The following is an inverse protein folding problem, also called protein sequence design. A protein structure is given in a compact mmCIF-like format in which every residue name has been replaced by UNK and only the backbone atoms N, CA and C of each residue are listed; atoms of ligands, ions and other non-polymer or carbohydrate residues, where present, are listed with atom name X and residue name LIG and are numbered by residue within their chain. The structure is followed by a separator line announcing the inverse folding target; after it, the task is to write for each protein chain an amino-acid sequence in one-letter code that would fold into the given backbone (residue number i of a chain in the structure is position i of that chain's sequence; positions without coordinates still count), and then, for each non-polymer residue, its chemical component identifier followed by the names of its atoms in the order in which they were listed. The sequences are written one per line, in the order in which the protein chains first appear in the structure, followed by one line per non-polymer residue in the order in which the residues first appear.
data_IF_779597496539
#
_entry.id   IF_779597496539
#
_cell.length_a   1.000
_cell.length_b   1.000
_cell.length_c   1.000
_cell.angle_alpha   90.00
_cell.angle_beta   90.00
_cell.angle_gamma   90.00
#
_symmetry.space_group_name_H-M   'P 1'
#
loop_
_entity.id
_entity.type
_entity.pdbx_description
1 polymer ?
#
# COMPACT_ATOMS: atom_id res chain seq x y z
N UNK A 1 -4.52 21.57 6.58
CA UNK A 1 -3.67 21.00 5.94
C UNK A 1 -3.67 19.82 6.45
N UNK A 2 -3.12 18.99 5.65
CA UNK A 2 -3.56 18.13 5.36
C UNK A 2 -2.10 17.08 5.92
N UNK A 3 -2.15 16.24 6.06
CA UNK A 3 -0.90 15.62 6.57
C UNK A 3 -0.40 14.31 5.66
N UNK A 4 0.28 14.10 4.76
CA UNK A 4 0.73 13.49 3.97
C UNK A 4 1.93 12.30 4.21
N UNK A 5 1.97 11.11 4.03
CA UNK A 5 2.51 10.01 4.41
C UNK A 5 3.26 9.59 2.36
N UNK A 6 4.22 9.23 2.52
CA UNK A 6 5.01 8.59 1.75
C UNK A 6 4.66 7.28 1.95
N UNK A 7 3.67 6.33 0.84
CA UNK A 7 4.08 4.85 0.92
C UNK A 7 4.71 4.57 0.24
N UNK A 8 5.38 3.15 0.34
CA UNK A 8 5.70 2.72 -0.76
C UNK A 8 5.75 1.06 0.03
N UNK A 9 5.55 0.40 -1.58
CA UNK A 9 5.00 -1.30 -0.99
C UNK A 9 6.10 -1.88 -1.99
N UNK A 10 6.77 -3.07 -1.77
CA UNK A 10 7.60 -3.83 -2.96
C UNK A 10 7.38 -5.40 -2.57
N UNK A 11 6.65 -5.89 -2.63
CA UNK A 11 6.68 -7.39 -2.60
C UNK A 11 6.00 -8.46 -3.77
N UNK A 12 5.88 -9.83 -3.44
CA UNK A 12 5.45 -10.58 -4.32
C UNK A 12 4.40 -11.31 -3.50
N UNK A 13 3.24 -11.61 -4.34
CA UNK A 13 1.96 -12.72 -3.69
C UNK A 13 2.13 -13.54 -4.06
N UNK A 14 1.56 -14.83 -3.14
CA UNK A 14 1.33 -16.03 -3.84
C UNK A 14 0.51 -16.12 -4.90
N UNK A 15 1.23 -17.31 -5.19
CA UNK A 15 -0.04 -17.81 -6.33
C UNK A 15 -1.35 -18.37 -5.81
N UNK A 16 -1.40 -18.62 -4.67
CA UNK A 16 -3.21 -18.95 -4.38
C UNK A 16 -3.73 -17.48 -3.93
N UNK A 17 -2.81 -16.61 -3.70
CA UNK A 17 -3.61 -15.22 -3.50
C UNK A 17 -5.59 -15.38 -4.06
N UNK A 18 -6.43 -14.93 -3.15
CA UNK A 18 -7.17 -15.07 -3.73
C UNK A 18 -8.28 -14.37 -4.55
N UNK A 19 -8.83 -14.73 -5.66
CA UNK A 19 -9.55 -13.30 -6.66
C UNK A 19 -10.02 -12.24 -6.01
N UNK A 20 -10.61 -12.37 -4.99
CA UNK A 20 -11.11 -11.13 -4.29
C UNK A 20 -9.94 -10.21 -4.06
N UNK A 21 -8.91 -10.33 -3.64
CA UNK A 21 -7.84 -9.83 -3.30
C UNK A 21 -7.08 -9.28 -4.24
N UNK A 22 -7.24 -10.24 -5.42
CA UNK A 22 -6.54 -9.79 -6.42
C UNK A 22 -7.16 -8.34 -7.11
N UNK A 23 -9.08 -8.07 -7.06
CA UNK A 23 -9.48 -7.85 -7.93
C UNK A 23 -10.06 -6.27 -7.06
N UNK A 24 -9.58 -6.28 -5.62
CA UNK A 24 -9.55 -5.19 -4.51
C UNK A 24 -8.18 -4.31 -4.74
N UNK A 25 -7.03 -5.10 -5.08
CA UNK A 25 -5.96 -4.23 -5.16
C UNK A 25 -5.71 -3.68 -6.65
N UNK A 26 -6.53 -4.46 -7.85
CA UNK A 26 -6.17 -3.49 -9.10
C UNK A 26 -7.08 -2.61 -8.84
N UNK A 27 -8.42 -2.75 -8.23
CA UNK A 27 -9.40 -0.85 -8.16
C UNK A 27 -8.22 -0.48 -7.09
N UNK A 28 -7.61 -0.66 -6.11
CA UNK A 28 -6.68 0.30 -5.81
C UNK A 28 -5.75 1.19 -6.53
N UNK A 29 -5.33 0.26 -7.38
CA UNK A 29 -4.04 0.89 -8.12
C UNK A 29 -5.05 1.43 -9.89
N UNK A 30 -6.53 1.50 -9.67
CA UNK A 30 -6.23 2.12 -10.52
C UNK A 30 -6.57 1.10 -12.35
N UNK A 31 -6.27 -0.32 -11.88
CA UNK A 31 -6.07 -0.76 -13.02
C UNK A 31 -7.40 -1.46 -13.90
N UNK A 32 -7.81 -1.44 -12.46
CA UNK A 32 -9.29 -2.51 -13.30
C UNK A 32 -10.39 -1.79 -13.33
N UNK A 33 -11.03 -1.60 -13.82
CA UNK A 33 -11.95 -1.04 -13.48
C UNK A 33 -13.47 -1.66 -13.56
N UNK A 34 -13.19 -1.89 -13.44
CA UNK A 34 -13.94 -2.45 -13.43
C UNK A 34 -14.96 -2.42 -13.25
N UNK A 35 -14.78 -2.30 -13.40
CA UNK A 35 -16.10 -2.38 -13.64
C UNK A 35 -16.93 -2.92 -13.14
N UNK A 36 -17.18 -3.22 -13.18
CA UNK A 36 -17.61 -4.17 -12.94
C UNK A 36 -17.79 -3.78 -11.81
N UNK A 37 -17.57 -3.98 -11.05
CA UNK A 37 -17.37 -4.34 -9.95
C UNK A 37 -18.15 -3.11 -9.72
N UNK A 38 -17.68 -2.70 -9.55
CA UNK A 38 -17.93 -1.82 -8.87
C UNK A 38 -19.23 -1.47 -9.09
N UNK A 39 -18.73 -1.41 -9.71
CA UNK A 39 -19.84 -0.98 -9.60
C UNK A 39 -20.51 -1.38 -8.88
N UNK A 40 -20.66 -1.34 -8.90
CA UNK A 40 -21.52 -1.92 -7.61
C UNK A 40 -22.33 -0.94 -6.92
N UNK A 41 -21.30 -1.02 -6.33
CA UNK A 41 -22.27 -0.22 -5.20
C UNK A 41 -22.75 1.05 -5.43
N UNK A 42 -23.16 0.76 -5.60
CA UNK A 42 -23.91 1.40 -5.90
C UNK A 42 -24.53 2.71 -4.83
N UNK A 43 -24.61 1.85 -4.04
CA UNK A 43 -24.62 2.70 -2.73
C UNK A 43 -24.21 3.76 -2.26
N UNK A 44 -23.25 4.35 -2.60
CA UNK A 44 -22.71 4.74 -2.74
C UNK A 44 -22.46 4.89 -1.24
N UNK A 45 -22.60 4.33 -0.26
CA UNK A 45 -21.84 4.43 0.83
C UNK A 45 -20.49 4.25 0.66
N UNK A 46 -20.59 3.49 -0.71
CA UNK A 46 -19.18 3.08 -0.45
C UNK A 46 -18.26 3.98 -0.86
N UNK A 47 -18.97 5.42 -1.11
CA UNK A 47 -18.42 6.84 -1.89
C UNK A 47 -17.16 7.15 -0.69
N UNK A 48 -16.91 6.51 0.59
CA UNK A 48 -15.67 7.35 1.35
C UNK A 48 -14.83 6.29 0.94
N UNK A 49 -14.87 5.43 -0.16
CA UNK A 49 -13.52 4.56 -0.28
C UNK A 49 -12.92 4.95 -0.99
N UNK A 50 -11.36 5.16 -1.19
CA UNK A 50 -11.29 5.41 -2.61
C UNK A 50 -9.79 5.06 -2.96
N UNK A 51 -9.44 4.89 -4.05
CA UNK A 51 -8.37 3.26 -4.60
C UNK A 51 -7.03 4.41 -3.47
N UNK A 52 -5.95 3.48 -3.11
CA UNK A 52 -4.83 4.26 -2.51
C UNK A 52 -3.84 4.37 -3.77
N UNK A 53 -3.73 3.47 -3.98
CA UNK A 53 -2.36 3.26 -5.06
C UNK A 53 -2.55 3.39 -6.35
N UNK A 54 -3.49 4.43 -6.78
CA UNK A 54 -3.93 4.98 -7.98
C UNK A 54 -3.57 6.19 -8.86
N UNK A 55 -2.69 7.14 -7.72
CA UNK A 55 -1.88 8.13 -8.34
C UNK A 55 -0.70 7.81 -9.20
N UNK A 56 -0.75 8.72 -9.86
CA UNK A 56 0.89 8.57 -11.03
C UNK A 56 1.16 9.97 -11.08
N UNK A 57 2.41 9.48 -11.51
CA UNK A 57 3.20 11.30 -12.28
C UNK A 57 3.47 12.21 -10.95
N UNK A 58 3.97 13.11 -10.71
CA UNK A 58 5.07 14.00 -9.66
C UNK A 58 4.29 14.36 -8.41
N UNK A 59 4.86 13.98 -7.42
CA UNK A 59 4.33 13.60 -6.04
C UNK A 59 4.24 15.18 -5.70
N UNK A 60 3.34 15.88 -4.69
CA UNK A 60 3.27 17.02 -4.79
C UNK A 60 4.21 17.59 -3.48
N UNK A 61 4.12 16.31 -2.71
CA UNK A 61 5.18 16.30 -1.39
C UNK A 61 6.06 15.71 -0.91
N UNK A 62 5.89 14.39 -1.29
CA UNK A 62 7.05 13.35 -0.63
C UNK A 62 8.03 13.26 -2.01
N UNK A 63 8.37 13.85 -2.72
CA UNK A 63 9.35 14.24 -3.67
C UNK A 63 9.14 13.05 -5.08
N UNK A 64 9.70 13.07 -5.94
CA UNK A 64 9.80 12.10 -6.83
C UNK A 64 8.54 11.89 -7.30
N UNK A 65 8.20 10.61 -8.62
CA UNK A 65 7.25 10.58 -8.53
C UNK A 65 6.35 8.99 -8.55
N UNK A 66 5.20 9.37 -8.23
CA UNK A 66 4.33 8.14 -7.92
C UNK A 66 3.89 6.94 -9.22
N UNK A 67 3.99 5.88 -8.31
CA UNK A 67 4.27 4.46 -9.02
C UNK A 67 3.32 3.47 -8.82
N UNK A 68 2.98 2.77 -9.65
CA UNK A 68 1.64 1.34 -9.17
C UNK A 68 1.98 0.30 -10.62
N UNK A 69 2.71 -0.58 -9.75
CA UNK A 69 3.20 -1.87 -11.02
C UNK A 69 2.37 -2.76 -10.29
N UNK A 70 1.79 -3.85 -11.38
CA UNK A 70 1.44 -4.56 -10.77
C UNK A 70 1.47 -5.67 -12.17
N UNK A 71 2.36 -7.45 -11.31
CA UNK A 71 2.46 -7.78 -12.82
C UNK A 71 2.53 -9.29 -12.35
N UNK A 72 1.82 -10.21 -13.51
CA UNK A 72 1.97 -11.38 -12.93
C UNK A 72 3.16 -12.10 -13.13
N UNK A 73 4.14 -13.11 -12.24
CA UNK A 73 5.31 -13.47 -12.23
C UNK A 73 4.76 -15.38 -12.48
N UNK A 74 5.94 -15.86 -12.39
CA UNK A 74 6.08 -17.37 -12.41
C UNK A 74 6.07 -17.45 -10.57
N UNK A 75 5.02 -18.03 -10.05
CA UNK A 75 5.03 -18.21 -9.12
C UNK A 75 4.12 -17.58 -8.17
N UNK A 76 3.37 -16.46 -9.12
CA UNK A 76 2.44 -15.12 -7.58
C UNK A 76 2.32 -13.97 -8.97
N UNK A 77 2.25 -12.97 -8.07
CA UNK A 77 1.75 -11.66 -8.48
C UNK A 77 3.54 -10.90 -8.08
N UNK A 78 3.40 -9.50 -8.89
CA UNK A 78 4.59 -9.11 -8.33
C UNK A 78 3.83 -7.42 -8.12
N UNK A 79 4.21 -6.94 -6.98
CA UNK A 79 3.54 -5.22 -6.57
C UNK A 79 4.70 -3.96 -6.10
N UNK A 80 4.36 -2.82 -6.89
CA UNK A 80 5.57 -2.42 -6.46
C UNK A 80 4.52 -1.02 -6.45
N UNK A 81 4.88 -0.09 -5.46
CA UNK A 81 3.88 1.33 -5.72
C UNK A 81 4.52 2.18 -4.66
N UNK A 82 4.43 3.51 -5.26
CA UNK A 82 4.88 4.42 -3.96
C UNK A 82 3.58 5.71 -4.51
N UNK A 83 3.21 5.88 -3.20
CA UNK A 83 1.90 7.76 -3.08
C UNK A 83 1.78 8.08 -1.78
N UNK A 84 1.50 9.21 -2.47
CA UNK A 84 0.87 10.02 -1.42
C UNK A 84 -0.16 9.72 -0.83
N UNK A 85 -0.50 9.26 0.84
CA UNK A 85 -1.35 9.20 1.28
C UNK A 85 -1.90 10.00 2.17
N UNK A 86 -2.76 10.54 2.35
CA UNK A 86 -3.81 11.41 3.07
C UNK A 86 -3.94 10.67 4.43
N UNK A 87 -3.34 11.27 5.76
CA UNK A 87 -3.39 10.52 7.06
C UNK A 87 -5.02 10.13 7.41
N UNK A 88 -5.29 10.87 7.22
CA UNK A 88 -7.17 10.28 7.35
C UNK A 88 -7.68 9.00 6.64
N UNK A 89 -6.67 8.46 5.69
CA UNK A 89 -6.63 7.10 5.03
C UNK A 89 -5.84 6.33 5.47
N UNK A 90 -5.31 6.57 6.63
CA UNK A 90 -4.00 5.26 7.14
C UNK A 90 -4.95 4.18 7.93
N UNK A 91 -6.18 4.29 8.11
CA UNK A 91 -6.93 2.95 8.67
C UNK A 91 -7.29 2.04 7.39
N UNK A 92 -7.47 2.67 6.36
CA UNK A 92 -7.72 2.06 5.29
C UNK A 92 -6.54 1.68 4.82
N UNK A 93 -5.29 2.08 4.32
CA UNK A 93 -3.93 1.38 4.19
C UNK A 93 -4.08 0.57 4.93
N UNK A 94 -3.62 0.78 6.64
CA UNK A 94 -3.33 -0.66 7.29
C UNK A 94 -3.95 -1.70 6.97
N UNK A 95 -5.73 -1.63 6.52
CA UNK A 95 -5.92 -2.81 6.26
C UNK A 95 -5.75 -3.43 5.01
N UNK A 96 -5.27 -2.66 4.47
CA UNK A 96 -4.65 -2.93 2.99
C UNK A 96 -3.34 -3.94 2.64
N UNK A 97 -2.24 -3.18 3.86
CA UNK A 97 -1.22 -3.83 4.18
C UNK A 97 -1.23 -4.80 4.86
N UNK A 98 -1.84 -5.45 5.90
CA UNK A 98 -2.60 -6.93 6.12
C UNK A 98 -2.72 -7.48 5.38
N UNK A 99 -3.64 -7.30 4.65
CA UNK A 99 -3.63 -8.79 3.53
C UNK A 99 -2.99 -8.51 2.71
N UNK A 100 -2.46 -7.51 1.99
CA UNK A 100 -0.95 -7.87 1.57
C UNK A 100 -0.25 -8.59 2.37
N UNK A 101 0.21 -8.63 3.42
CA UNK A 101 1.52 -9.54 4.12
C UNK A 101 0.43 -10.77 4.60
N UNK A 102 -0.53 -10.80 4.57
CA UNK A 102 -1.28 -12.45 4.89
C UNK A 102 -1.14 -12.97 3.50
N UNK A 103 -1.13 -12.12 2.47
CA UNK A 103 -0.96 -12.96 0.78
C UNK A 103 0.38 -12.71 0.58
N UNK A 104 1.76 -12.82 1.07
CA UNK A 104 2.81 -12.12 0.28
C UNK A 104 3.86 -13.52 0.52
N UNK A 105 4.25 -13.56 -0.50
CA UNK A 105 5.10 -14.51 -0.41
C UNK A 105 6.80 -13.74 -0.35
N UNK A 106 7.15 -12.88 -0.21
CA UNK A 106 7.82 -11.92 0.39
C UNK A 106 7.82 -11.91 2.19
N UNK A 107 8.94 -12.63 2.18
CA UNK A 107 8.97 -12.43 3.91
C UNK A 107 9.92 -11.59 4.18
N UNK A 108 9.72 -10.39 5.31
CA UNK A 108 10.66 -9.48 5.61
C UNK A 108 9.79 -7.85 5.19
N UNK A 109 10.98 -7.30 4.67
CA UNK A 109 10.00 -5.84 4.98
C UNK A 109 9.76 -6.06 3.55
N UNK A 110 8.06 -5.54 3.11
CA UNK A 110 7.29 -5.56 1.83
C UNK A 110 7.37 -3.97 1.76
N UNK A 111 7.55 -3.20 2.43
CA UNK A 111 7.02 -1.79 2.31
C UNK A 111 7.80 -0.47 3.26
N UNK A 112 7.20 0.72 3.42
CA UNK A 112 7.34 1.64 4.35
C UNK A 112 6.39 2.61 4.36
N UNK A 113 6.16 3.20 5.38
CA UNK A 113 5.49 4.33 5.42
C UNK A 113 5.95 5.93 6.03
N UNK A 114 6.26 6.78 5.60
CA UNK A 114 6.96 7.61 6.17
C UNK A 114 6.40 9.22 6.27
N UNK A 115 6.06 9.94 7.12
CA UNK A 115 5.72 11.34 7.40
C UNK A 115 6.21 11.99 6.51
N UNK A 116 5.41 13.09 5.62
CA UNK A 116 6.69 13.23 4.77
C UNK A 116 7.20 14.39 5.25
N UNK A 117 7.75 14.76 6.34
CA UNK A 117 8.69 15.68 6.72
C UNK A 117 9.52 15.29 7.50
N UNK A 118 9.23 13.80 7.59
CA UNK A 118 10.80 13.09 8.35
C UNK A 118 10.87 12.18 7.67
N UNK A 119 12.35 12.19 8.26
CA UNK A 119 13.56 11.49 7.09
C UNK A 119 13.12 10.32 7.67
N UNK A 120 12.81 9.27 8.79
CA UNK A 120 13.05 7.84 9.04
C UNK A 120 11.53 7.19 8.67
N UNK A 121 10.95 6.37 7.90
CA UNK A 121 9.95 5.61 7.75
C UNK A 121 9.99 4.56 9.07
N UNK A 122 8.35 4.37 9.14
CA UNK A 122 8.27 2.83 9.74
C UNK A 122 8.50 1.92 8.87
N UNK A 123 8.66 0.90 8.98
CA UNK A 123 8.75 -0.23 8.62
C UNK A 123 7.70 -1.52 8.35
N UNK A 124 7.42 -1.89 7.09
CA UNK A 124 5.91 -2.64 7.47
C UNK A 124 6.93 -4.26 6.59
N UNK A 125 6.35 -5.23 7.64
CA UNK A 125 7.21 -6.26 7.82
C UNK A 125 6.10 -7.38 7.86
N UNK A 126 6.40 -8.24 6.59
CA UNK A 126 5.49 -9.60 6.91
C UNK A 126 6.82 -10.17 7.46
N UNK A 127 6.12 -10.95 8.77
CA UNK A 127 6.69 -12.50 9.49
C UNK A 127 5.34 -13.39 9.27
N UNK A 128 5.63 -14.29 8.21
CA UNK A 128 4.67 -15.61 8.48
C UNK A 128 3.42 -15.14 8.23
N UNK A 129 3.00 -14.15 7.78
CA UNK A 129 1.82 -13.80 7.23
C UNK A 129 1.27 -12.34 8.23
N UNK A 130 2.08 -12.07 8.88
CA UNK A 130 1.46 -11.58 9.85
C UNK A 130 2.18 -9.72 9.59
N UNK A 131 1.21 -8.94 9.89
CA UNK A 131 2.22 -7.23 9.48
C UNK A 131 2.63 -6.79 10.66
N UNK A 132 3.94 -6.61 10.42
CA UNK A 132 4.42 -5.86 11.94
C UNK A 132 4.92 -4.79 11.53
N UNK A 133 4.34 -3.13 11.99
CA UNK A 133 5.40 -2.36 11.77
C UNK A 133 6.74 -1.64 12.65
N UNK A 134 7.42 -2.08 12.17
CA UNK A 134 8.62 -1.20 13.26
C UNK A 134 9.07 0.17 12.92
N UNK A 135 8.74 1.09 13.81
CA UNK A 135 9.35 2.02 14.18
C UNK A 135 10.81 2.19 14.14
N UNK A 136 11.43 3.11 13.06
CA UNK A 136 13.02 2.99 12.71
C UNK A 136 13.39 4.46 13.51
N UNK A 137 14.13 4.63 14.61
CA UNK A 137 14.53 5.89 15.48
C UNK A 137 16.14 6.38 15.05
N UNK A 138 15.77 7.61 14.46
CA UNK A 138 16.91 8.55 14.16
C UNK A 138 18.11 8.16 15.03
N UNK A 139 19.03 7.97 14.90
CA UNK A 139 20.31 7.60 15.43
C UNK A 139 20.14 8.54 16.94
N UNK A 140 20.28 9.42 16.87
CA UNK A 140 20.58 10.41 18.43
C UNK A 140 19.49 9.83 18.92
N UNK A 141 18.05 9.40 18.49
CA UNK A 141 17.01 9.41 19.50
C UNK A 141 17.77 7.90 20.04
N UNK A 142 17.73 7.05 20.02
CA UNK A 142 18.22 6.07 20.84
C UNK A 142 18.36 6.45 21.92
N UNK A 143 18.88 6.85 22.46
CA UNK A 143 19.29 6.76 23.38
C UNK A 143 18.90 5.86 24.63
N UNK A 144 18.25 6.22 24.49
CA UNK A 144 17.71 6.23 25.51
C UNK A 144 17.95 5.92 25.92
#
# INVERSE_FOLDING_TARGET
MSDVYAVDFALDLKASVPSSVLADLRWHLGIEAVGESGAQDPDGEMGDVVPLLAARGPAARIGGVMVGEFARKAGGWSLTARQEVHAELLPELDSLAERLAWNSSTEGVIGHIRFYEEDVPDLLINRSGTLVKTALAPAGTTTA
#
